data_IF_527443894060
#
_entry.id   IF_527443894060
#
_cell.length_a   1.000
_cell.length_b   1.000
_cell.length_c   1.000
_cell.angle_alpha   90.00
_cell.angle_beta   90.00
_cell.angle_gamma   90.00
#
_symmetry.space_group_name_H-M   'P 1'
#
loop_
_entity.id
_entity.type
_entity.pdbx_description
1 polymer ?
#
# COMPACT_ATOMS: atom_id res chain seq x y z
N UNK A 1 -30.07 18.98 -20.70
CA UNK A 1 -28.83 17.83 -20.66
C UNK A 1 -28.73 18.51 -19.25
N UNK A 2 -29.16 17.22 -17.84
CA UNK A 2 -28.10 17.17 -16.51
C UNK A 2 -26.64 17.46 -16.89
N UNK A 3 -26.43 17.89 -16.30
CA UNK A 3 -25.06 18.60 -16.16
C UNK A 3 -24.10 17.01 -15.56
N UNK A 4 -23.04 16.96 -15.35
CA UNK A 4 -22.23 15.68 -14.47
C UNK A 4 -22.53 16.00 -12.96
N UNK A 5 -22.69 17.52 -12.44
CA UNK A 5 -22.43 18.11 -11.70
C UNK A 5 -23.67 17.23 -11.43
N UNK A 6 -24.76 17.35 -11.59
CA UNK A 6 -26.16 17.35 -10.81
C UNK A 6 -25.81 15.12 -10.87
N UNK A 7 -24.98 14.83 -11.43
CA UNK A 7 -24.89 13.53 -10.45
C UNK A 7 -24.64 13.21 -8.87
N UNK A 8 -25.21 12.15 -8.57
CA UNK A 8 -25.16 12.17 -7.35
C UNK A 8 -24.29 11.20 -6.77
N UNK A 9 -23.35 11.35 -6.04
CA UNK A 9 -22.56 10.14 -6.28
C UNK A 9 -22.31 9.07 -4.95
N UNK A 10 -21.54 8.21 -4.61
CA UNK A 10 -21.51 6.94 -3.76
C UNK A 10 -20.23 6.91 -3.60
N UNK A 11 -19.17 6.97 -2.64
CA UNK A 11 -17.80 6.45 -2.41
C UNK A 11 -18.25 5.11 -1.48
N UNK A 12 -17.59 4.02 -1.95
CA UNK A 12 -18.25 2.89 -1.29
C UNK A 12 -16.30 1.66 -0.79
N UNK A 13 -16.45 1.94 0.72
CA UNK A 13 -15.24 2.03 1.09
C UNK A 13 -14.66 3.07 1.72
N UNK A 14 -14.51 3.25 2.53
CA UNK A 14 -13.87 4.80 3.24
C UNK A 14 -12.71 4.81 4.00
N UNK A 15 -11.75 4.29 3.72
CA UNK A 15 -10.05 4.17 3.66
C UNK A 15 -9.10 5.11 3.19
N UNK A 16 -8.12 5.31 2.88
CA UNK A 16 -7.04 5.78 2.58
C UNK A 16 -7.01 6.27 0.88
N UNK A 17 -7.98 5.91 0.18
CA UNK A 17 -8.28 6.19 -0.95
C UNK A 17 -9.85 7.05 -1.07
N UNK A 18 -10.51 6.29 -0.08
CA UNK A 18 -12.63 6.89 -0.37
C UNK A 18 -12.42 7.86 0.23
N UNK A 19 -12.04 8.20 1.54
CA UNK A 19 -12.25 9.27 2.36
C UNK A 19 -11.56 10.87 1.39
N UNK A 20 -10.32 10.79 1.12
CA UNK A 20 -10.35 12.06 0.10
C UNK A 20 -10.30 12.35 -1.26
N UNK A 21 -10.93 11.05 -1.89
CA UNK A 21 -11.88 10.74 -2.82
C UNK A 21 -13.05 11.90 -2.70
N UNK A 22 -14.04 11.19 -1.55
CA UNK A 22 -15.43 12.08 -1.33
C UNK A 22 -15.00 13.29 -1.08
N UNK A 23 -13.80 14.02 -0.60
CA UNK A 23 -13.79 15.29 -0.27
C UNK A 23 -13.55 16.14 -1.27
N UNK A 24 -13.01 15.82 -1.97
CA UNK A 24 -12.46 16.46 -3.34
C UNK A 24 -13.31 16.57 -4.56
N UNK A 25 -14.37 15.51 -4.04
CA UNK A 25 -15.86 15.50 -5.55
C UNK A 25 -16.49 16.74 -4.61
N UNK A 26 -16.84 16.40 -3.24
CA UNK A 26 -17.60 17.69 -2.56
C UNK A 26 -17.04 19.07 -3.08
N UNK A 27 -15.82 19.07 -2.59
CA UNK A 27 -15.19 20.69 -3.02
C UNK A 27 -15.45 20.72 -4.32
N UNK A 28 -15.63 20.17 -4.92
CA UNK A 28 -15.90 20.94 -6.34
C UNK A 28 -17.62 20.64 -6.65
N UNK A 29 -18.36 20.72 -5.77
CA UNK A 29 -19.29 21.22 -5.65
C UNK A 29 -20.58 19.43 -5.48
N UNK A 30 -20.13 18.58 -5.59
CA UNK A 30 -20.99 17.01 -6.12
C UNK A 30 -21.50 16.58 -4.52
N UNK A 31 -22.73 16.25 -4.83
CA UNK A 31 -23.53 15.40 -3.97
C UNK A 31 -22.85 14.12 -3.35
N UNK A 32 -22.28 13.83 -2.33
CA UNK A 32 -21.32 12.52 -2.02
C UNK A 32 -22.00 11.77 -1.22
N UNK A 33 -22.23 10.28 -0.83
CA UNK A 33 -22.70 9.76 0.08
C UNK A 33 -21.69 9.09 0.06
N UNK A 34 -20.46 8.82 1.30
CA UNK A 34 -20.10 7.78 2.08
C UNK A 34 -20.40 6.51 2.48
N UNK A 35 -20.22 5.44 2.06
CA UNK A 35 -20.66 4.55 2.70
C UNK A 35 -18.92 3.44 3.16
N UNK A 36 -19.75 2.80 4.37
CA UNK A 36 -18.46 2.07 4.90
C UNK A 36 -19.75 0.76 5.63
N UNK A 37 -19.29 -0.27 5.61
CA UNK A 37 -19.38 -1.35 6.21
C UNK A 37 -19.36 -1.14 8.29
N UNK A 38 -18.16 -0.29 8.31
CA UNK A 38 -17.87 -0.29 9.71
C UNK A 38 -18.55 0.92 9.99
N UNK A 39 -19.60 0.48 11.18
CA UNK A 39 -20.39 1.26 12.19
C UNK A 39 -19.52 2.01 12.86
N UNK A 40 -18.13 1.93 13.91
CA UNK A 40 -17.48 2.39 14.06
C UNK A 40 -16.85 3.67 13.23
N UNK A 41 -16.39 2.98 12.20
CA UNK A 41 -15.51 4.39 11.25
C UNK A 41 -16.95 5.77 10.99
N UNK A 42 -17.80 5.23 10.49
CA UNK A 42 -19.03 5.85 9.91
C UNK A 42 -19.39 6.96 11.21
N UNK A 43 -19.25 6.13 12.71
CA UNK A 43 -19.30 7.12 13.54
C UNK A 43 -18.32 8.17 14.13
N UNK A 44 -17.21 7.83 13.87
CA UNK A 44 -15.97 8.75 13.59
C UNK A 44 -16.19 9.87 12.75
N UNK A 45 -16.36 9.36 11.37
CA UNK A 45 -16.28 10.50 10.24
C UNK A 45 -17.45 11.57 10.26
N UNK A 46 -18.43 10.90 11.06
CA UNK A 46 -19.80 12.17 11.43
C UNK A 46 -19.63 12.92 12.66
N UNK A 47 -18.31 12.15 13.15
CA UNK A 47 -17.68 13.25 14.63
C UNK A 47 -16.64 14.23 14.02
N UNK A 48 -16.45 13.61 12.50
CA UNK A 48 -15.25 14.31 12.02
C UNK A 48 -14.03 14.26 12.69
N UNK A 49 -14.01 13.19 12.75
CA UNK A 49 -12.20 12.34 12.86
C UNK A 49 -12.33 10.89 11.91
N UNK A 50 -10.69 11.61 11.29
CA UNK A 50 -10.76 11.10 10.56
C UNK A 50 -9.45 9.81 10.70
N UNK A 51 -9.42 8.81 10.94
CA UNK A 51 -8.11 8.21 11.80
C UNK A 51 -7.18 7.62 10.32
N UNK A 52 -7.45 7.80 9.37
CA UNK A 52 -6.59 7.54 8.02
C UNK A 52 -5.80 8.27 8.01
N UNK A 53 -6.32 9.67 8.82
CA UNK A 53 -5.31 11.07 8.82
C UNK A 53 -4.72 11.56 7.24
N UNK A 54 -5.55 11.19 6.34
CA UNK A 54 -5.70 11.89 4.88
C UNK A 54 -6.15 12.99 4.66
N UNK A 55 -7.14 13.41 5.62
CA UNK A 55 -8.13 14.95 5.58
C UNK A 55 -7.41 15.72 6.07
N UNK A 56 -6.74 16.68 5.44
CA UNK A 56 -6.16 17.68 6.32
C UNK A 56 -7.22 18.89 6.95
N UNK A 57 -7.02 19.83 8.04
CA UNK A 57 -7.61 20.86 8.81
C UNK A 57 -8.52 21.65 7.82
N UNK A 58 -7.99 22.18 7.23
CA UNK A 58 -8.77 22.77 5.62
C UNK A 58 -9.72 21.96 4.94
N UNK A 59 -9.71 20.72 4.92
CA UNK A 59 -10.53 19.75 4.19
C UNK A 59 -11.65 19.44 4.96
N UNK A 60 -11.38 19.57 6.56
CA UNK A 60 -12.66 19.39 7.26
C UNK A 60 -14.11 19.67 7.23
N UNK A 61 -14.32 21.31 6.48
CA UNK A 61 -15.36 21.37 5.90
C UNK A 61 -15.93 21.06 5.07
N UNK A 62 -15.37 20.53 4.57
CA UNK A 62 -16.05 19.80 3.13
C UNK A 62 -16.07 18.50 3.53
N UNK A 63 -15.57 17.65 4.25
CA UNK A 63 -15.76 16.57 5.11
C UNK A 63 -17.40 16.61 5.59
N UNK A 64 -17.28 17.29 6.55
CA UNK A 64 -18.89 17.51 6.91
C UNK A 64 -19.98 17.20 6.46
N UNK A 65 -20.04 17.78 5.17
CA UNK A 65 -20.87 17.70 3.35
C UNK A 65 -20.98 16.52 2.79
N UNK A 66 -20.19 15.29 3.53
CA UNK A 66 -20.64 14.12 3.07
C UNK A 66 -21.50 13.13 3.80
N UNK A 67 -22.60 12.55 3.04
CA UNK A 67 -23.96 12.33 3.69
C UNK A 67 -23.03 10.80 4.13
N UNK A 68 -22.04 10.36 5.47
CA UNK A 68 -21.94 9.34 5.84
C UNK A 68 -23.27 8.33 6.30
N UNK A 69 -22.91 6.94 5.87
CA UNK A 69 -23.94 5.97 6.57
C UNK A 69 -23.30 4.34 5.97
N UNK A 70 -23.83 3.75 7.44
CA UNK A 70 -23.78 2.33 6.82
C UNK A 70 -25.19 1.61 6.50
N UNK A 71 -25.91 2.33 6.01
CA UNK A 71 -26.99 1.98 5.27
C UNK A 71 -27.18 1.44 4.21
N UNK A 72 -27.30 0.54 3.26
CA UNK A 72 -27.51 0.67 1.95
C UNK A 72 -28.18 1.27 1.14
N UNK A 73 -30.10 1.39 2.33
CA UNK A 73 -31.09 2.55 1.38
C UNK A 73 -30.63 3.89 1.18
N UNK A 74 -29.45 4.29 1.75
CA UNK A 74 -28.91 5.58 1.35
C UNK A 74 -28.10 5.41 0.05
N UNK A 75 -27.62 4.45 -0.15
CA UNK A 75 -27.48 4.57 -2.12
C UNK A 75 -28.63 4.04 -2.89
N UNK A 76 -29.67 3.72 -3.01
CA UNK A 76 -30.79 3.61 -3.86
C UNK A 76 -31.25 4.82 -4.89
N UNK A 77 -30.86 5.96 -4.04
CA UNK A 77 -30.94 7.30 -5.08
C UNK A 77 -29.66 7.74 -5.83
N UNK A 78 -28.51 7.24 -6.06
CA UNK A 78 -27.20 7.26 -6.26
C UNK A 78 -27.33 7.14 -7.92
N UNK A 79 -26.55 8.04 -8.49
CA UNK A 79 -26.23 7.82 -10.09
C UNK A 79 -24.87 7.00 -10.42
N UNK A 80 -23.86 7.59 -9.81
CA UNK A 80 -22.48 7.14 -9.42
C UNK A 80 -21.99 6.35 -8.31
N UNK A 81 -21.54 4.92 -8.64
CA UNK A 81 -20.61 4.02 -7.78
C UNK A 81 -19.28 4.26 -7.75
N UNK A 82 -18.51 4.57 -6.62
CA UNK A 82 -17.11 4.20 -6.69
C UNK A 82 -16.89 3.92 -6.01
N UNK A 83 -16.19 2.92 -6.66
CA UNK A 83 -15.96 1.28 -5.62
C UNK A 83 -14.24 1.66 -5.04
N UNK A 84 -13.81 1.90 -3.50
CA UNK A 84 -12.37 1.85 -2.95
C UNK A 84 -12.08 1.08 -1.98
N UNK A 85 -12.72 -0.23 -2.26
CA UNK A 85 -12.27 -1.37 -1.02
C UNK A 85 -11.18 -1.98 -1.06
N UNK A 86 -10.65 -2.24 -0.19
CA UNK A 86 -9.22 -3.34 -0.38
C UNK A 86 -9.94 -4.67 -0.82
N UNK A 87 -8.02 -4.97 -1.32
CA UNK A 87 -8.00 -6.08 -2.50
C UNK A 87 -6.38 -6.78 -1.94
N UNK A 88 -6.86 -7.35 -0.72
CA UNK A 88 -5.57 -8.28 -0.24
C UNK A 88 -5.53 -9.69 -1.10
N UNK A 89 -4.18 -9.73 -0.16
CA UNK A 89 -3.92 -11.52 -0.88
C UNK A 89 -4.34 -12.07 0.44
N UNK A 90 -4.50 -13.27 -0.04
CA UNK A 90 -4.54 -14.49 1.28
C UNK A 90 -3.26 -15.24 1.92
N UNK A 91 -2.84 -15.84 2.61
CA UNK A 91 -1.84 -16.71 3.04
C UNK A 91 -1.23 -17.42 2.04
N UNK A 92 -1.94 -18.17 1.17
CA UNK A 92 -1.31 -18.35 -0.54
C UNK A 92 -0.92 -17.40 -1.50
N UNK A 93 -1.01 -16.29 -1.39
CA UNK A 93 -0.44 -14.90 -1.78
C UNK A 93 -1.62 -14.89 -3.02
N UNK A 94 -2.62 -15.18 -2.95
CA UNK A 94 -3.59 -15.40 -3.93
C UNK A 94 -4.61 -14.19 -3.89
N UNK A 95 -4.85 -13.80 -5.05
CA UNK A 95 -6.08 -12.43 -5.00
C UNK A 95 -7.67 -13.09 -3.99
N UNK A 96 -7.45 -12.42 -2.71
CA UNK A 96 -8.77 -12.38 -2.18
C UNK A 96 -9.70 -11.12 -2.76
N UNK A 97 -10.51 -11.45 -3.73
CA UNK A 97 -11.98 -10.67 -4.68
C UNK A 97 -13.02 -10.49 -3.28
N UNK A 98 -13.14 -11.31 -2.41
CA UNK A 98 -14.26 -11.25 -1.54
C UNK A 98 -14.85 -9.34 -0.90
N UNK A 99 -13.39 -8.89 -0.68
CA UNK A 99 -14.29 -7.63 -0.43
C UNK A 99 -15.04 -6.56 -1.83
N UNK A 100 -14.32 -6.35 -2.51
CA UNK A 100 -15.01 -5.91 -3.79
C UNK A 100 -16.27 -6.80 -4.65
N UNK A 101 -16.39 -8.03 -4.43
CA UNK A 101 -17.03 -8.78 -4.93
C UNK A 101 -18.36 -8.51 -3.72
N UNK A 102 -18.26 -8.33 -2.69
CA UNK A 102 -19.24 -8.45 -1.20
C UNK A 102 -19.86 -6.72 -2.27
N UNK A 103 -18.99 -5.68 -2.52
CA UNK A 103 -19.58 -4.71 -2.98
C UNK A 103 -20.46 -4.69 -4.12
N UNK A 104 -19.91 -5.44 -5.20
CA UNK A 104 -20.63 -5.57 -6.40
C UNK A 104 -21.91 -6.05 -5.93
N UNK A 105 -22.07 -6.87 -4.84
CA UNK A 105 -23.11 -7.53 -4.64
C UNK A 105 -24.52 -6.07 -3.91
N UNK A 106 -23.79 -5.32 -2.95
CA UNK A 106 -24.39 -4.32 -2.16
C UNK A 106 -24.63 -3.28 -3.13
N UNK A 107 -24.33 -3.37 -3.96
CA UNK A 107 -24.51 -2.04 -5.04
C UNK A 107 -25.30 -2.78 -6.26
N UNK A 108 -25.30 -4.39 -6.55
CA UNK A 108 -26.30 -4.50 -7.61
C UNK A 108 -27.49 -4.66 -6.81
N UNK A 109 -27.84 -4.68 -5.92
CA UNK A 109 -29.24 -4.53 -4.94
C UNK A 109 -29.44 -3.07 -4.82
N UNK A 110 -29.09 -2.08 -5.71
CA UNK A 110 -29.47 -0.40 -4.94
C UNK A 110 -29.61 -0.05 -6.45
N UNK A 111 -28.69 -0.54 -7.47
CA UNK A 111 -28.67 -0.18 -9.19
C UNK A 111 -30.10 0.19 -9.68
N UNK A 112 -29.70 1.16 -10.58
CA UNK A 112 -31.33 1.82 -11.27
C UNK A 112 -30.71 2.00 -12.81
N UNK A 113 -31.61 1.81 -13.35
CA UNK A 113 -31.41 2.04 -15.31
C UNK A 113 -30.51 3.42 -15.68
N UNK A 114 -29.17 3.37 -15.85
CA UNK A 114 -28.46 4.46 -16.35
C UNK A 114 -27.14 4.84 -15.17
N UNK A 115 -27.74 3.72 -14.07
CA UNK A 115 -26.76 3.95 -13.54
C UNK A 115 -25.16 3.36 -13.94
N UNK A 116 -23.72 4.08 -13.20
CA UNK A 116 -22.23 3.68 -13.78
C UNK A 116 -21.67 3.19 -12.06
N UNK A 117 -20.93 2.01 -12.41
CA UNK A 117 -20.25 1.59 -11.34
C UNK A 117 -18.90 1.72 -11.72
N UNK A 118 -17.83 2.72 -11.53
CA UNK A 118 -16.56 2.83 -11.20
C UNK A 118 -16.08 1.97 -10.61
N UNK A 119 -14.67 1.49 -10.37
CA UNK A 119 -13.82 0.45 -9.51
C UNK A 119 -12.61 1.27 -9.77
N UNK A 120 -11.91 1.48 -8.32
CA UNK A 120 -10.69 2.31 -8.52
C UNK A 120 -9.83 0.81 -7.31
N UNK A 121 -10.27 0.45 -6.91
CA UNK A 121 -9.66 -0.98 -6.12
C UNK A 121 -8.51 -1.57 -7.39
N UNK A 122 -7.27 -1.79 -6.84
CA UNK A 122 -6.39 -2.59 -7.87
C UNK A 122 -6.44 -3.99 -7.69
N UNK A 123 -7.22 -4.19 -8.95
CA UNK A 123 -7.45 -5.58 -9.79
C UNK A 123 -6.22 -5.94 -10.75
N UNK A 124 -6.56 -7.88 -11.28
CA UNK A 124 -5.87 -7.76 -12.67
C UNK A 124 -6.94 -7.32 -13.56
N UNK A 125 -6.22 -7.42 -14.55
CA UNK A 125 -6.90 -7.12 -15.75
C UNK A 125 -7.86 -7.92 -16.00
N UNK A 126 -8.64 -7.48 -16.27
CA UNK A 126 -10.46 -8.42 -17.15
C UNK A 126 -11.22 -8.65 -15.83
N UNK A 127 -10.83 -8.10 -14.20
CA UNK A 127 -11.25 -8.79 -13.08
C UNK A 127 -12.81 -7.47 -12.95
N UNK A 128 -12.66 -6.50 -13.58
CA UNK A 128 -14.21 -6.09 -13.52
C UNK A 128 -15.29 -6.21 -14.22
N UNK A 129 -14.83 -6.90 -15.31
CA UNK A 129 -15.71 -7.07 -16.25
C UNK A 129 -16.02 -9.25 -16.19
N UNK A 130 -15.27 -9.96 -15.88
CA UNK A 130 -15.34 -11.10 -15.49
C UNK A 130 -15.50 -11.21 -14.37
N UNK A 131 -15.76 -10.72 -13.02
CA UNK A 131 -15.57 -10.97 -11.86
C UNK A 131 -16.66 -10.24 -11.34
N UNK A 132 -16.33 -8.65 -11.05
CA UNK A 132 -17.48 -7.78 -10.71
C UNK A 132 -19.04 -7.68 -11.78
N UNK A 133 -19.11 -7.53 -12.52
CA UNK A 133 -19.66 -7.32 -13.58
C UNK A 133 -21.47 -8.88 -13.64
N UNK A 134 -20.69 -9.70 -13.45
CA UNK A 134 -21.54 -11.49 -13.11
C UNK A 134 -22.58 -11.10 -11.67
N UNK A 135 -21.58 -10.37 -11.14
CA UNK A 135 -22.58 -10.13 -9.08
C UNK A 135 -23.18 -9.18 -9.56
N UNK A 136 -22.41 -7.93 -10.21
CA UNK A 136 -24.10 -6.48 -10.58
C UNK A 136 -25.17 -7.36 -10.95
N UNK A 137 -24.72 -8.05 -12.34
CA UNK A 137 -26.24 -8.65 -13.19
C UNK A 137 -26.98 -9.78 -12.34
N UNK A 138 -26.29 -10.43 -11.32
CA UNK A 138 -26.83 -11.36 -10.99
C UNK A 138 -28.09 -10.70 -9.69
N UNK A 139 -27.64 -9.81 -8.96
CA UNK A 139 -28.34 -9.17 -7.81
C UNK A 139 -28.88 -7.62 -8.19
N UNK A 140 -29.18 -7.17 -9.25
CA UNK A 140 -30.05 -5.94 -9.84
C UNK A 140 -30.99 -6.78 -11.04
N UNK A 141 -30.56 -7.68 -11.51
CA UNK A 141 -31.25 -8.46 -12.39
C UNK A 141 -31.52 -7.58 -13.81
N UNK A 142 -30.26 -6.88 -14.00
CA UNK A 142 -30.35 -5.90 -15.11
C UNK A 142 -29.03 -6.40 -16.33
N UNK A 143 -28.85 -5.99 -17.19
CA UNK A 143 -27.79 -6.10 -18.42
C UNK A 143 -26.68 -4.95 -18.56
N UNK A 144 -25.95 -6.07 -18.34
CA UNK A 144 -24.69 -4.94 -18.37
C UNK A 144 -24.68 -4.13 -20.00
N UNK A 145 -23.84 -2.98 -19.92
CA UNK A 145 -24.00 -2.02 -21.26
C UNK A 145 -25.48 -1.87 -21.80
N UNK A 146 -26.48 -2.13 -21.34
CA UNK A 146 -27.90 -2.08 -21.79
C UNK A 146 -28.48 -0.91 -20.35
N UNK A 147 -28.66 -1.33 -19.49
CA UNK A 147 -29.05 -1.19 -18.47
C UNK A 147 -28.29 -0.73 -16.98
N UNK A 148 -27.14 -0.97 -17.29
CA UNK A 148 -25.90 -0.59 -16.66
C UNK A 148 -24.78 -0.36 -16.97
N UNK A 149 -23.69 0.23 -16.84
CA UNK A 149 -22.66 0.53 -17.17
C UNK A 149 -21.55 0.40 -15.78
N UNK A 150 -19.89 -0.10 -16.32
CA UNK A 150 -18.60 0.23 -15.78
C UNK A 150 -17.98 0.99 -16.18
N UNK A 151 -16.79 1.50 -15.16
CA UNK A 151 -15.78 2.40 -15.51
C UNK A 151 -14.54 1.96 -14.71
N UNK A 152 -13.39 2.23 -15.29
CA UNK A 152 -12.12 1.50 -13.96
C UNK A 152 -11.27 2.87 -14.23
N UNK A 153 -11.25 3.13 -13.04
CA UNK A 153 -10.07 4.80 -12.50
C UNK A 153 -8.95 4.33 -11.77
N UNK A 154 -7.77 3.39 -12.12
CA UNK A 154 -7.17 3.21 -10.89
C UNK A 154 -6.51 4.30 -10.22
N UNK A 155 -6.28 3.64 -8.79
CA UNK A 155 -5.87 5.23 -7.57
C UNK A 155 -4.55 4.87 -7.96
N UNK A 156 -3.88 5.63 -7.69
CA UNK A 156 -2.46 6.64 -7.87
C UNK A 156 -1.66 7.34 -6.63
N UNK A 157 -2.81 7.35 -5.52
CA UNK A 157 -1.89 8.08 -4.15
C UNK A 157 -1.08 7.11 -3.42
N UNK A 158 -0.10 7.94 -2.85
CA UNK A 158 0.78 7.30 -2.02
C UNK A 158 0.62 7.59 -0.44
N UNK A 159 -0.27 6.79 0.38
CA UNK A 159 -0.30 7.14 1.63
C UNK A 159 0.48 7.57 2.24
N UNK A 160 0.26 9.06 2.93
CA UNK A 160 1.30 10.11 3.81
C UNK A 160 1.47 10.92 2.55
N UNK A 161 1.93 10.94 1.42
CA UNK A 161 2.38 11.61 1.04
C UNK A 161 1.66 13.32 0.72
N UNK A 162 2.11 13.89 1.36
CA UNK A 162 1.23 15.28 1.59
C UNK A 162 1.57 16.42 0.18
N UNK A 163 2.61 16.13 -0.45
CA UNK A 163 2.58 16.71 -1.73
C UNK A 163 1.95 16.16 -3.11
N UNK A 164 1.75 14.85 -3.34
CA UNK A 164 1.24 14.17 -4.74
C UNK A 164 -0.59 13.75 -3.72
N UNK A 165 -1.40 14.59 -4.23
CA UNK A 165 -2.80 14.79 -3.30
C UNK A 165 -3.71 14.03 -4.88
N UNK A 166 -4.37 13.59 -4.79
CA UNK A 166 -5.98 13.09 -5.93
C UNK A 166 -5.95 14.26 -6.86
N UNK A 167 -5.42 15.40 -6.56
CA UNK A 167 -5.96 16.38 -7.36
C UNK A 167 -4.74 16.87 -8.35
N UNK A 168 -3.55 16.41 -7.68
CA UNK A 168 -2.51 16.64 -8.87
C UNK A 168 -1.44 15.71 -9.00
N UNK A 169 -2.42 14.23 -9.46
CA UNK A 169 -2.06 13.04 -9.90
C UNK A 169 -2.87 12.94 -10.94
N UNK A 170 -1.91 12.87 -12.65
CA UNK A 170 -2.90 12.45 -13.39
C UNK A 170 -3.24 11.40 -13.51
N UNK A 171 -4.74 11.42 -13.55
CA UNK A 171 -5.62 10.32 -13.10
C UNK A 171 -6.07 9.41 -14.69
N UNK A 172 -6.00 7.98 -14.65
CA UNK A 172 -6.09 7.05 -15.83
C UNK A 172 -7.78 6.90 -15.96
N UNK A 173 -8.54 6.74 -16.80
CA UNK A 173 -9.74 7.05 -16.96
C UNK A 173 -10.39 5.86 -17.94
N UNK A 174 -11.09 5.03 -17.51
CA UNK A 174 -12.03 4.17 -18.57
C UNK A 174 -12.91 3.73 -18.46
N UNK A 175 -14.47 3.35 -19.27
CA UNK A 175 -15.34 2.75 -19.46
C UNK A 175 -15.65 1.97 -20.36
N UNK A 176 -16.68 1.34 -20.04
CA UNK A 176 -17.37 0.42 -20.86
C UNK A 176 -17.95 0.23 -22.31
N UNK A 177 -18.23 1.40 -22.30
CA UNK A 177 -18.57 2.20 -23.73
C UNK A 177 -17.60 3.43 -24.32
N UNK A 178 -17.69 3.93 -24.99
CA UNK A 178 -16.78 4.95 -25.67
C UNK A 178 -17.65 6.34 -25.03
N UNK A 179 -19.00 5.76 -24.73
CA UNK A 179 -19.96 7.00 -24.19
C UNK A 179 -19.73 7.25 -22.71
N UNK A 180 -19.56 5.75 -22.50
CA UNK A 180 -19.32 5.69 -20.60
C UNK A 180 -18.22 6.41 -20.01
N UNK A 181 -16.51 5.98 -21.21
CA UNK A 181 -15.48 6.35 -21.29
C UNK A 181 -15.47 7.85 -20.78
N UNK A 182 -16.35 8.62 -21.74
CA UNK A 182 -16.13 10.19 -21.83
C UNK A 182 -16.71 10.60 -20.69
N UNK A 183 -18.01 9.78 -20.30
CA UNK A 183 -18.94 10.10 -18.86
C UNK A 183 -17.58 10.35 -17.42
N UNK A 184 -17.16 9.36 -17.71
CA UNK A 184 -15.97 8.82 -16.36
C UNK A 184 -14.92 9.71 -16.33
N UNK A 185 -14.25 10.21 -17.80
CA UNK A 185 -13.20 10.98 -17.97
C UNK A 185 -13.45 12.22 -17.42
N UNK A 186 -14.75 12.74 -17.66
CA UNK A 186 -15.89 14.34 -17.87
C UNK A 186 -15.21 14.34 -16.13
N UNK A 187 -15.97 13.30 -15.66
CA UNK A 187 -16.38 13.14 -13.92
C UNK A 187 -15.03 13.94 -13.52
N UNK A 188 -13.91 12.45 -14.04
CA UNK A 188 -12.62 13.15 -13.26
C UNK A 188 -11.87 14.56 -13.35
N UNK A 189 -12.09 14.90 -14.53
CA UNK A 189 -11.81 16.10 -14.87
C UNK A 189 -12.25 17.57 -13.92
N UNK A 190 -13.06 16.96 -12.92
CA UNK A 190 -13.60 18.04 -12.28
C UNK A 190 -12.81 18.08 -11.36
N UNK A 191 -12.39 17.16 -10.29
CA UNK A 191 -11.24 17.13 -9.49
C UNK A 191 -10.22 17.17 -9.68
N UNK A 192 -9.55 16.83 -11.03
CA UNK A 192 -8.28 16.62 -11.35
C UNK A 192 -7.73 18.01 -11.87
N UNK A 193 -6.75 18.55 -11.20
CA UNK A 193 -6.13 19.97 -12.07
C UNK A 193 -4.80 19.83 -13.16
N UNK A 194 -4.57 18.40 -13.11
CA UNK A 194 -3.15 18.31 -13.84
C UNK A 194 -4.12 17.05 -15.08
N UNK A 195 -5.28 16.86 -14.98
CA UNK A 195 -5.98 16.48 -15.94
C UNK A 195 -5.69 14.96 -16.03
N UNK A 196 -6.81 14.60 -16.79
CA UNK A 196 -6.46 12.83 -17.18
C UNK A 196 -6.10 12.15 -18.30
N UNK A 197 -5.85 10.82 -18.09
CA UNK A 197 -5.76 9.80 -19.11
C UNK A 197 -6.37 9.08 -19.66
N UNK A 198 -7.21 9.03 -20.75
CA UNK A 198 -8.07 8.30 -21.44
C UNK A 198 -8.10 7.03 -21.88
N UNK A 199 -8.17 5.90 -21.86
CA UNK A 199 -7.40 4.57 -22.26
C UNK A 199 -8.56 3.95 -23.09
N UNK A 200 -8.41 3.18 -24.04
CA UNK A 200 -9.34 2.58 -24.54
C UNK A 200 -10.24 1.28 -24.16
N UNK A 201 -9.99 1.02 -23.07
CA UNK A 201 -10.88 0.13 -22.38
C UNK A 201 -10.43 -0.05 -20.56
N UNK A 202 -11.44 -0.94 -19.89
CA UNK A 202 -11.12 -1.15 -18.59
C UNK A 202 -9.64 -2.02 -18.35
N UNK A 203 -9.98 -3.16 -19.24
CA UNK A 203 -8.49 -3.86 -19.22
C UNK A 203 -7.27 -3.31 -19.10
N UNK A 204 -7.07 -2.23 -19.87
CA UNK A 204 -5.99 -1.22 -20.30
C UNK A 204 -5.79 -0.53 -19.26
N UNK A 205 -6.42 0.30 -18.68
CA UNK A 205 -6.82 0.98 -17.32
C UNK A 205 -6.23 -0.02 -15.94
N UNK A 206 -6.80 -1.33 -15.49
CA UNK A 206 -6.27 -2.08 -14.76
C UNK A 206 -4.72 -2.55 -14.85
N UNK A 207 -4.58 -2.96 -16.04
CA UNK A 207 -3.25 -3.40 -16.37
C UNK A 207 -2.04 -1.93 -16.10
N UNK A 208 -2.61 -1.19 -16.34
CA UNK A 208 -1.53 0.20 -16.04
C UNK A 208 -1.09 0.66 -14.18
N UNK A 209 -2.20 0.38 -13.86
CA UNK A 209 -1.93 -0.15 -12.24
C UNK A 209 -1.05 -0.69 -12.15
N UNK A 210 -1.43 -2.57 -12.45
CA UNK A 210 -0.41 -2.92 -11.75
C UNK A 210 0.82 -3.42 -12.03
N UNK A 211 1.17 -2.87 -13.54
CA UNK A 211 2.64 -2.64 -13.81
C UNK A 211 3.50 -1.38 -12.68
N UNK A 212 2.48 -0.53 -13.03
CA UNK A 212 3.18 0.27 -12.20
C UNK A 212 3.93 -0.19 -10.60
N UNK A 213 3.59 -0.94 -10.21
CA UNK A 213 3.69 -1.39 -9.13
C UNK A 213 4.68 -2.69 -9.05
N UNK A 214 4.12 -3.82 -10.39
CA UNK A 214 5.50 -4.55 -10.62
C UNK A 214 6.62 -4.28 -10.41
N UNK A 215 6.60 -2.85 -11.95
CA UNK A 215 8.18 -2.31 -11.94
C UNK A 215 8.55 -1.80 -11.23
N UNK A 216 8.03 -1.47 -10.32
CA UNK A 216 8.74 -0.66 -8.84
C UNK A 216 9.41 -2.07 -7.94
N UNK A 217 8.72 -3.14 -7.58
CA UNK A 217 9.01 -4.17 -7.03
C UNK A 217 10.45 -4.91 -7.69
N UNK A 218 9.81 -4.98 -8.82
CA UNK A 218 11.00 -5.94 -9.93
C UNK A 218 12.39 -4.95 -9.87
N UNK A 219 12.53 -3.54 -9.87
CA UNK A 219 13.71 -2.97 -9.58
C UNK A 219 14.17 -2.69 -8.62
N UNK A 220 13.59 -2.87 -7.27
CA UNK A 220 13.40 -3.20 -6.22
C UNK A 220 14.15 -4.77 -5.86
N UNK A 221 13.62 -5.50 -6.42
CA UNK A 221 14.04 -6.90 -5.99
C UNK A 221 16.04 -7.29 -7.32
N UNK A 222 15.98 -6.70 -7.97
CA UNK A 222 17.18 -6.42 -9.37
C UNK A 222 18.25 -5.65 -8.46
N UNK A 223 17.93 -4.83 -6.98
CA UNK A 223 18.76 -3.91 -6.52
C UNK A 223 19.16 -4.77 -4.88
N UNK A 224 18.28 -5.68 -4.17
CA UNK A 224 18.46 -6.14 -3.69
C UNK A 224 19.20 -7.63 -4.04
N UNK A 225 19.30 -8.08 -5.29
CA UNK A 225 19.85 -9.35 -5.78
C UNK A 225 20.98 -8.46 -6.19
N UNK A 226 21.55 -7.74 -6.55
CA UNK A 226 22.89 -6.87 -6.54
C UNK A 226 23.57 -6.84 -5.04
N UNK A 227 23.10 -6.48 -3.86
CA UNK A 227 23.12 -6.53 -2.50
C UNK A 227 23.74 -7.82 -1.72
N UNK A 228 23.29 -8.83 -2.48
CA UNK A 228 23.30 -10.12 -2.20
C UNK A 228 24.19 -10.46 -2.81
N UNK A 229 25.20 -9.88 -3.94
CA UNK A 229 26.08 -10.47 -4.76
C UNK A 229 27.29 -9.94 -4.17
N UNK A 230 26.98 -8.41 -3.90
CA UNK A 230 28.40 -7.59 -3.46
C UNK A 230 28.79 -7.99 -1.58
N UNK A 231 27.44 -8.35 -1.18
CA UNK A 231 28.10 -9.20 0.41
C UNK A 231 29.12 -10.13 -0.02
N UNK A 232 29.02 -11.12 -0.58
CA UNK A 232 29.96 -12.57 -1.48
C UNK A 232 30.93 -11.88 -1.76
N UNK A 233 31.45 -10.42 -2.12
CA UNK A 233 32.20 -9.96 -2.81
C UNK A 233 32.99 -9.19 -1.81
N UNK A 234 32.50 -8.58 -0.30
CA UNK A 234 32.49 -7.78 0.59
C UNK A 234 33.05 -6.69 0.08
N UNK A 235 32.16 -6.29 -1.25
CA UNK A 235 32.11 -4.67 -1.52
C UNK A 235 30.49 -4.29 -0.88
N UNK A 236 30.63 -2.97 -0.97
CA UNK A 236 30.00 -1.61 -0.27
C UNK A 236 28.69 -1.76 -1.11
N UNK A 237 27.99 -2.10 -1.05
CA UNK A 237 26.53 -2.08 -2.30
C UNK A 237 26.47 -0.31 -2.42
N UNK A 238 26.35 -0.15 -1.72
CA UNK A 238 25.91 2.19 -1.50
C UNK A 238 27.27 2.50 -2.45
N UNK A 239 28.21 2.49 -2.14
CA UNK A 239 29.48 2.94 -3.12
C UNK A 239 29.24 2.62 -4.47
N UNK A 240 28.39 1.35 -4.88
CA UNK A 240 28.50 1.16 -6.24
C UNK A 240 27.57 1.42 -6.82
N UNK A 241 26.28 1.81 -6.07
CA UNK A 241 25.47 2.53 -6.31
C UNK A 241 24.91 3.84 -6.50
N UNK A 242 26.02 4.43 -5.38
CA UNK A 242 26.49 5.94 -5.96
C UNK A 242 27.38 5.94 -7.09
N UNK A 243 27.79 5.27 -7.35
CA UNK A 243 29.03 5.21 -8.25
C UNK A 243 28.66 5.23 -9.89
N UNK A 244 27.43 4.03 -9.89
CA UNK A 244 26.13 4.02 -11.09
C UNK A 244 25.66 5.45 -11.04
N UNK A 245 24.91 5.53 -10.11
CA UNK A 245 24.09 6.89 -9.99
C UNK A 245 25.06 7.88 -10.56
N UNK A 246 26.17 8.08 -11.14
CA UNK A 246 26.35 9.21 -12.02
C UNK A 246 25.91 9.68 -12.89
N UNK A 247 25.26 8.10 -14.05
CA UNK A 247 25.15 8.03 -15.15
C UNK A 247 23.81 8.28 -15.18
N UNK A 248 23.59 9.32 -16.19
CA UNK A 248 22.16 10.02 -16.00
C UNK A 248 20.46 9.51 -16.57
N UNK A 249 20.88 7.89 -17.00
CA UNK A 249 19.83 7.08 -16.85
C UNK A 249 19.70 5.82 -15.99
N UNK A 250 20.51 5.54 -15.05
CA UNK A 250 20.58 4.81 -13.64
C UNK A 250 19.55 5.28 -12.80
N UNK A 251 18.39 4.18 -12.66
CA UNK A 251 17.16 4.56 -11.96
C UNK A 251 17.98 4.38 -10.38
N UNK A 252 17.66 5.11 -9.53
CA UNK A 252 18.25 5.11 -8.05
C UNK A 252 17.59 4.78 -7.03
N UNK A 253 17.24 3.36 -7.37
CA UNK A 253 16.51 2.78 -6.98
C UNK A 253 17.33 1.94 -5.41
N UNK A 254 17.13 1.52 -3.96
CA UNK A 254 17.93 1.35 -3.01
C UNK A 254 17.67 0.02 -2.34
N UNK A 255 18.18 -1.25 -2.25
CA UNK A 255 18.07 -1.98 -1.32
C UNK A 255 17.05 -2.29 -0.15
N UNK A 256 16.66 -3.01 0.43
CA UNK A 256 15.50 -2.43 1.48
C UNK A 256 14.23 -3.81 1.58
N UNK A 257 13.84 -3.80 2.47
CA UNK A 257 12.67 -4.56 3.38
C UNK A 257 11.27 -3.94 2.28
N UNK A 258 10.73 -4.74 1.26
CA UNK A 258 9.49 -4.57 0.51
C UNK A 258 8.04 -4.80 1.33
N UNK A 259 7.81 -4.28 1.63
CA UNK A 259 6.73 -4.51 2.80
C UNK A 259 5.28 -3.61 2.20
N UNK A 260 4.06 -3.20 3.01
CA UNK A 260 3.07 -2.51 2.44
C UNK A 260 1.95 -2.72 1.81
N UNK A 261 1.11 -2.64 1.28
CA UNK A 261 -0.70 -3.15 0.68
C UNK A 261 -0.35 -3.11 -0.73
N UNK A 262 0.85 -2.42 -1.12
CA UNK A 262 0.66 -1.90 -3.00
C UNK A 262 1.64 -2.57 -3.38
N UNK A 263 2.86 -2.77 -3.16
CA UNK A 263 4.28 -3.18 -3.79
C UNK A 263 4.28 -4.62 -3.55
N UNK A 264 3.87 -4.93 -2.33
CA UNK A 264 3.91 -6.87 -2.08
C UNK A 264 2.70 -7.21 -2.33
N UNK A 265 1.90 -6.77 -2.80
CA UNK A 265 0.78 -7.20 -3.33
C UNK A 265 0.33 -7.76 -4.68
N UNK A 266 0.70 -5.93 -5.24
CA UNK A 266 -0.37 -6.17 -6.86
C UNK A 266 0.77 -7.17 -7.45
N UNK A 267 2.05 -7.49 -7.58
CA UNK A 267 2.53 -8.38 -7.95
C UNK A 267 1.96 -9.41 -8.20
N UNK A 268 0.65 -9.85 -7.25
CA UNK A 268 0.39 -11.39 -7.32
C UNK A 268 -0.76 -11.13 -8.02
N UNK A 269 -1.39 -10.50 -8.16
CA UNK A 269 -2.74 -10.46 -9.00
C UNK A 269 -2.52 -10.41 -10.50
N UNK A 270 -1.19 -9.79 -10.84
CA UNK A 270 -1.05 -9.96 -12.25
C UNK A 270 -0.21 -11.49 -12.32
N UNK A 271 0.69 -12.53 -11.41
CA UNK A 271 0.55 -13.58 -11.46
C UNK A 271 -0.07 -14.40 -11.67
N UNK A 272 -1.43 -14.55 -10.90
CA UNK A 272 -2.37 -15.25 -10.75
C UNK A 272 -3.26 -15.09 -11.95
N UNK A 273 -3.72 -13.84 -12.53
CA UNK A 273 -4.46 -14.13 -14.10
C UNK A 273 -3.25 -14.58 -14.91
N UNK A 274 -1.44 -14.65 -15.24
CA UNK A 274 -0.70 -14.64 -16.44
C UNK A 274 -1.33 -16.44 -15.28
N UNK A 275 -1.01 -17.09 -14.83
CA UNK A 275 -1.03 -18.37 -14.51
C UNK A 275 -2.27 -19.04 -14.90
N UNK A 276 -3.71 -18.49 -14.19
CA UNK A 276 -4.59 -18.93 -14.87
C UNK A 276 -5.07 -19.03 -16.44
N UNK A 277 -4.10 -18.46 -17.51
CA UNK A 277 -4.20 -18.32 -18.88
C UNK A 277 -2.95 -18.90 -19.51
N UNK A 278 -2.81 -19.78 -18.48
CA UNK A 278 -1.69 -20.86 -18.95
C UNK A 278 0.05 -20.45 -19.32
N UNK A 279 0.29 -19.16 -18.79
CA UNK A 279 1.67 -18.32 -18.69
C UNK A 279 2.50 -18.18 -17.48
N UNK A 280 3.69 -18.94 -16.92
CA UNK A 280 3.96 -18.95 -16.21
C UNK A 280 5.24 -17.33 -16.12
N UNK A 281 4.62 -16.59 -14.60
CA UNK A 281 5.15 -15.20 -15.03
C UNK A 281 6.89 -15.18 -14.00
N UNK A 282 7.80 -15.59 -14.83
CA UNK A 282 9.10 -16.07 -13.96
C UNK A 282 9.96 -14.99 -13.73
N UNK A 283 10.01 -13.87 -14.63
CA UNK A 283 10.71 -12.90 -13.95
C UNK A 283 10.14 -12.02 -12.82
N UNK A 284 8.62 -11.90 -12.78
CA UNK A 284 8.07 -11.51 -12.13
C UNK A 284 7.90 -12.60 -10.49
N UNK A 285 7.91 -13.09 -10.60
CA UNK A 285 7.72 -14.62 -9.51
C UNK A 285 9.43 -14.50 -9.08
N UNK A 286 10.21 -14.61 -9.83
CA UNK A 286 11.69 -14.31 -8.79
C UNK A 286 11.70 -13.43 -8.36
N UNK A 287 11.46 -11.70 -8.83
CA UNK A 287 11.65 -10.77 -8.02
C UNK A 287 10.86 -10.83 -6.69
N UNK A 288 10.40 -11.55 -6.73
CA UNK A 288 8.91 -11.40 -5.50
C UNK A 288 9.66 -12.54 -4.48
N UNK A 289 10.31 -13.74 -4.68
CA UNK A 289 11.12 -14.22 -4.04
C UNK A 289 12.31 -13.75 -3.56
N UNK A 290 13.18 -12.94 -4.07
CA UNK A 290 13.93 -12.63 -3.83
C UNK A 290 13.19 -11.55 -2.91
N UNK A 291 12.66 -10.79 -3.10
CA UNK A 291 12.18 -9.67 -1.52
C UNK A 291 11.45 -10.25 -1.21
N UNK A 292 10.81 -11.46 -0.89
CA UNK A 292 10.08 -11.53 0.11
C UNK A 292 11.12 -12.56 1.24
N UNK A 293 12.47 -13.01 1.11
CA UNK A 293 13.39 -13.79 1.87
C UNK A 293 14.25 -12.21 2.39
N UNK A 294 14.39 -11.48 1.93
CA UNK A 294 15.41 -10.10 2.56
C UNK A 294 15.31 -10.44 3.76
N UNK A 295 14.10 -10.46 4.63
CA UNK A 295 14.29 -10.65 6.08
C UNK A 295 14.96 -11.54 6.49
N UNK A 296 14.71 -12.71 6.34
CA UNK A 296 15.39 -13.81 6.52
C UNK A 296 16.89 -13.90 6.38
N UNK A 297 17.38 -12.92 5.03
CA UNK A 297 19.17 -12.82 4.48
C UNK A 297 19.30 -12.07 5.56
N UNK A 298 18.41 -10.35 6.14
CA UNK A 298 19.04 -9.57 7.22
C UNK A 298 19.27 -10.07 8.58
N UNK A 299 18.53 -11.33 9.01
CA UNK A 299 18.10 -11.89 9.94
C UNK A 299 19.74 -12.67 10.01
N UNK A 300 19.99 -13.74 9.34
CA UNK A 300 20.78 -14.63 9.61
C UNK A 300 22.33 -13.71 9.07
N UNK A 301 22.40 -12.80 8.42
CA UNK A 301 23.58 -11.71 8.29
C UNK A 301 23.74 -11.11 9.62
N UNK A 302 23.11 -10.77 10.26
CA UNK A 302 23.27 -9.56 11.57
C UNK A 302 23.39 -11.21 12.56
N UNK A 303 22.99 -12.46 12.97
CA UNK A 303 23.25 -13.29 13.48
C UNK A 303 25.06 -13.98 13.60
N UNK A 304 25.37 -14.31 12.06
CA UNK A 304 26.91 -14.40 11.59
C UNK A 304 27.79 -13.51 12.10
N UNK A 305 27.47 -12.10 12.01
CA UNK A 305 27.97 -10.76 12.55
C UNK A 305 27.82 -11.17 13.71
N UNK A 306 27.02 -10.91 14.72
CA UNK A 306 27.25 -11.61 16.03
C UNK A 306 28.05 -13.00 15.98
N UNK A 307 28.17 -13.85 16.12
CA UNK A 307 28.90 -14.96 16.16
C UNK A 307 31.11 -14.66 16.12
N UNK A 308 30.22 -13.97 14.97
CA UNK A 308 32.30 -13.38 14.27
C UNK A 308 32.83 -12.22 15.77
N UNK A 309 31.63 -11.60 16.30
CA UNK A 309 32.03 -10.64 17.13
C UNK A 309 32.40 -11.40 18.99
N UNK A 310 32.24 -12.48 18.54
CA UNK A 310 32.28 -13.38 19.89
C UNK A 310 30.37 -12.98 20.66
N UNK A 311 29.61 -13.22 20.16
CA UNK A 311 28.39 -12.38 20.52
C UNK A 311 27.57 -14.15 20.70
N UNK A 312 26.94 -14.50 22.04
CA UNK A 312 26.07 -15.28 21.96
C UNK A 312 24.85 -14.83 21.37
N UNK A 313 24.29 -15.82 20.43
CA UNK A 313 22.84 -15.27 19.44
C UNK A 313 21.62 -15.13 20.81
N UNK A 314 21.65 -16.99 21.44
CA UNK A 314 20.45 -17.64 22.27
C UNK A 314 20.45 -16.36 23.46
N UNK A 315 19.43 -15.63 24.08
CA UNK A 315 19.49 -14.91 24.98
C UNK A 315 19.92 -13.53 24.93
N UNK A 316 20.78 -13.46 23.49
CA UNK A 316 20.93 -11.80 23.40
C UNK A 316 20.15 -11.20 23.39
N UNK A 317 20.05 -9.55 23.66
CA UNK A 317 19.18 -8.79 23.56
C UNK A 317 19.38 -7.97 22.20
N UNK A 318 18.13 -7.66 21.44
CA UNK A 318 18.26 -7.33 20.11
C UNK A 318 16.87 -6.17 19.66
N UNK A 319 17.56 -5.09 19.63
CA UNK A 319 16.52 -3.70 19.05
C UNK A 319 16.24 -3.82 17.71
N UNK A 320 15.17 -3.48 17.22
CA UNK A 320 14.83 -3.31 15.94
C UNK A 320 13.98 -2.18 15.61
N UNK A 321 14.31 -0.75 15.05
CA UNK A 321 14.02 0.44 15.16
C UNK A 321 13.26 0.60 13.74
N UNK A 322 11.86 0.81 14.14
CA UNK A 322 11.19 0.73 12.85
C UNK A 322 10.47 -0.63 12.80
N UNK A 323 9.16 -0.63 12.53
CA UNK A 323 8.53 -1.65 12.19
C UNK A 323 7.37 -1.24 10.91
N UNK A 324 7.01 0.04 10.58
CA UNK A 324 6.22 -0.17 9.78
C UNK A 324 6.74 -0.26 8.08
N UNK A 325 5.87 -0.23 7.24
CA UNK A 325 6.49 -0.23 5.58
C UNK A 325 7.05 0.54 4.88
N UNK A 326 7.44 1.91 5.68
CA UNK A 326 8.29 3.11 5.05
C UNK A 326 8.35 3.67 6.21
N UNK A 327 9.78 4.73 5.85
CA UNK A 327 9.82 5.76 6.90
C UNK A 327 8.50 6.80 6.73
N UNK A 328 8.32 7.51 8.26
CA UNK A 328 7.44 8.69 8.98
C UNK A 328 6.08 8.36 8.76
N UNK A 329 5.79 7.70 8.25
CA UNK A 329 4.22 6.52 8.03
C UNK A 329 3.79 5.66 8.81
N UNK A 330 2.28 5.77 9.53
CA UNK A 330 2.11 4.77 10.71
C UNK A 330 2.05 2.82 10.30
N UNK A 331 1.28 3.46 8.90
CA UNK A 331 1.09 1.86 8.45
C UNK A 331 2.03 0.95 8.42
N UNK A 332 1.64 -0.22 9.13
CA UNK A 332 2.40 -1.48 9.60
C UNK A 332 1.95 -2.47 8.57
N UNK A 333 0.92 -2.28 7.72
CA UNK A 333 0.50 -3.96 6.79
C UNK A 333 1.65 -4.49 6.07
N UNK A 334 1.41 -5.45 6.01
CA UNK A 334 2.90 -6.76 5.38
C UNK A 334 4.43 -6.08 5.59
N UNK A 335 4.48 -5.57 6.90
CA UNK A 335 5.86 -5.09 7.04
C UNK A 335 6.43 -6.63 6.62
N UNK A 336 7.83 -6.35 6.09
CA UNK A 336 8.86 -7.33 6.40
C UNK A 336 9.73 -7.39 7.27
N UNK A 337 9.90 -6.25 7.97
CA UNK A 337 10.41 -6.39 9.43
C UNK A 337 9.84 -7.41 10.06
N UNK A 338 8.94 -7.65 10.18
CA UNK A 338 8.04 -9.03 11.03
C UNK A 338 8.57 -10.46 10.78
N UNK A 339 9.06 -10.87 9.77
CA UNK A 339 9.75 -11.89 9.50
C UNK A 339 11.16 -12.41 9.62
N UNK A 340 12.05 -10.79 9.63
CA UNK A 340 13.48 -10.57 10.51
C UNK A 340 13.27 -10.77 12.48
N UNK A 341 12.13 -10.10 12.67
CA UNK A 341 11.93 -10.46 14.13
C UNK A 341 11.57 -11.91 14.85
N UNK A 342 11.12 -12.16 13.69
CA UNK A 342 10.78 -13.88 13.86
C UNK A 342 11.79 -14.59 13.73
N UNK A 343 12.50 -14.61 12.88
CA UNK A 343 13.83 -15.23 12.78
C UNK A 343 14.65 -15.20 13.92
N UNK A 344 15.21 -14.09 14.45
CA UNK A 344 15.68 -13.33 15.48
C UNK A 344 15.42 -14.91 16.47
N UNK A 345 14.05 -14.15 16.84
CA UNK A 345 13.02 -14.95 17.84
C UNK A 345 13.69 -16.74 18.30
N UNK A 346 13.46 -17.24 16.44
CA UNK A 346 13.94 -18.67 16.20
C UNK A 346 15.35 -18.94 17.06
N UNK A 347 15.78 -18.03 16.87
CA UNK A 347 17.32 -18.39 17.47
C UNK A 347 17.38 -18.42 19.10
N UNK A 348 16.17 -17.67 19.85
CA UNK A 348 16.22 -17.42 20.99
C UNK A 348 16.63 -16.40 21.74
N UNK A 349 16.62 -15.02 20.53
CA UNK A 349 17.03 -13.94 20.80
C UNK A 349 15.78 -12.93 22.01
N UNK A 350 16.02 -12.47 22.43
CA UNK A 350 14.93 -11.42 22.95
C UNK A 350 15.16 -10.11 22.15
N UNK A 351 14.12 -9.68 21.44
CA UNK A 351 13.68 -8.73 20.44
C UNK A 351 12.85 -7.59 20.97
N UNK A 352 13.70 -6.81 21.17
CA UNK A 352 13.01 -5.19 21.67
C UNK A 352 12.48 -4.77 20.19
N UNK A 353 11.54 -4.17 19.56
CA UNK A 353 10.99 -3.49 18.86
C UNK A 353 10.24 -2.44 19.07
N UNK A 354 10.92 -1.01 18.43
CA UNK A 354 10.32 0.79 18.97
C UNK A 354 10.18 1.42 17.88
N UNK A 355 8.73 1.27 17.15
CA UNK A 355 8.71 2.68 16.95
C UNK A 355 7.77 3.89 16.83
N UNK A 356 8.21 5.36 16.57
CA UNK A 356 7.29 6.17 16.87
C UNK A 356 6.35 6.81 16.61
N UNK A 357 6.08 5.73 15.42
CA UNK A 357 4.61 6.23 14.28
C UNK A 357 4.05 4.90 14.00
N UNK A 358 4.41 3.84 14.81
CA UNK A 358 3.33 2.63 14.70
C UNK A 358 2.66 2.51 16.12
N UNK A 359 1.05 2.40 15.57
CA UNK A 359 0.07 1.99 16.61
C UNK A 359 0.59 1.07 17.61
N UNK A 360 0.78 0.80 18.92
CA UNK A 360 0.98 -0.02 19.84
C UNK A 360 -0.17 -0.99 19.67
N UNK A 361 -1.56 -1.07 19.79
CA UNK A 361 -2.59 -1.89 19.86
C UNK A 361 -2.59 -2.45 17.91
N UNK A 362 -2.36 -2.06 16.94
CA UNK A 362 -3.01 -2.18 15.89
C UNK A 362 -1.63 -3.63 15.68
N UNK A 363 -0.42 -3.21 16.29
CA UNK A 363 0.52 -3.97 15.91
C UNK A 363 1.05 -5.34 16.67
N UNK A 364 0.27 -5.41 17.64
CA UNK A 364 -0.32 -6.07 18.99
C UNK A 364 -1.24 -7.17 18.19
N UNK A 365 -2.35 -6.58 17.52
CA UNK A 365 -3.58 -7.45 16.99
C UNK A 365 -3.43 -7.70 15.77
N UNK A 366 -2.61 -7.59 14.92
CA UNK A 366 -1.97 -7.98 13.58
C UNK A 366 -0.71 -9.34 13.69
N UNK A 367 0.00 -9.02 14.54
CA UNK A 367 1.64 -9.71 14.84
C UNK A 367 1.70 -10.15 15.84
N UNK A 368 0.75 -9.94 16.66
CA UNK A 368 1.38 -10.46 18.41
C UNK A 368 2.19 -10.38 18.82
N UNK A 369 2.60 -8.67 18.70
CA UNK A 369 4.03 -8.35 19.07
C UNK A 369 3.77 -7.41 19.82
N UNK A 370 4.38 -6.83 21.20
CA UNK A 370 4.15 -5.33 21.69
C UNK A 370 5.67 -4.92 21.76
N UNK A 371 5.31 -3.51 21.22
CA UNK A 371 6.27 -2.36 21.07
C UNK A 371 6.97 -1.98 22.35
N UNK A 372 8.08 -1.79 22.33
CA UNK A 372 9.05 -1.08 23.42
C UNK A 372 8.27 0.26 23.57
N UNK A 373 7.97 1.13 24.73
CA UNK A 373 7.43 2.25 24.83
C UNK A 373 8.56 3.48 24.48
N UNK A 374 10.05 3.01 24.66
CA UNK A 374 11.46 3.37 25.03
C UNK A 374 12.19 2.59 24.34
N UNK A 375 13.39 3.61 23.89
CA UNK A 375 14.80 2.45 23.35
C UNK A 375 15.19 2.34 25.23
N UNK A 376 15.50 1.18 24.81
CA UNK A 376 16.36 0.87 26.53
C UNK A 376 17.80 0.39 26.01
N UNK A 377 18.53 0.04 26.58
CA UNK A 377 20.20 0.16 26.67
C UNK A 377 20.11 -1.25 26.87
N UNK A 378 21.61 -1.62 26.69
CA UNK A 378 22.29 -2.88 26.70
C UNK A 378 22.18 -3.88 26.06
N UNK A 379 22.17 -3.35 24.33
CA UNK A 379 21.40 -4.26 23.48
C UNK A 379 23.08 -4.84 22.51
N UNK A 380 22.74 -6.25 22.78
CA UNK A 380 23.94 -7.18 21.83
C UNK A 380 23.84 -6.80 20.40
N UNK A 381 22.62 -6.63 19.57
CA UNK A 381 22.39 -6.13 18.18
C UNK A 381 21.72 -4.96 17.85
N UNK A 382 21.73 -4.11 17.18
CA UNK A 382 21.03 -2.87 16.86
C UNK A 382 20.90 -2.87 15.29
N UNK A 383 19.58 -3.18 14.88
CA UNK A 383 18.95 -2.92 13.36
C UNK A 383 18.31 -1.67 13.33
N UNK A 384 18.69 -1.18 12.37
CA UNK A 384 18.08 0.24 11.96
C UNK A 384 17.33 -0.53 10.28
N UNK A 385 15.88 -0.94 10.74
CA UNK A 385 14.72 -1.14 9.54
C UNK A 385 14.23 -0.34 8.98
N UNK A 386 14.07 0.65 9.25
CA UNK A 386 13.14 1.85 9.03
C UNK A 386 13.77 3.18 9.14
N UNK A 387 13.74 4.15 7.90
CA UNK A 387 14.77 4.88 8.46
C UNK A 387 13.87 6.35 8.86
N UNK A 388 12.84 6.89 10.17
CA UNK A 388 12.64 7.59 10.41
C UNK A 388 12.79 8.76 10.66
N UNK A 389 12.74 9.66 10.66
CA UNK A 389 13.69 11.22 10.83
C UNK A 389 13.58 11.15 12.46
N UNK A 390 13.17 10.69 13.11
CA UNK A 390 13.02 10.65 14.46
C UNK A 390 14.60 9.87 15.31
N UNK A 391 14.67 9.24 14.37
CA UNK A 391 16.13 8.18 14.37
C UNK A 391 17.17 9.11 14.60
N UNK A 392 17.56 9.86 13.19
CA UNK A 392 18.45 11.02 13.22
C UNK A 392 19.36 11.30 14.39
N UNK A 393 18.53 11.82 15.85
CA UNK A 393 19.23 12.07 16.87
C UNK A 393 19.32 10.78 18.19
N UNK A 394 19.23 9.62 17.59
CA UNK A 394 19.29 8.45 18.84
C UNK A 394 21.44 8.11 18.71
N UNK A 395 21.66 8.25 20.04
CA UNK A 395 22.89 8.07 20.60
C UNK A 395 23.43 6.54 20.19
N UNK A 396 23.80 6.15 19.31
CA UNK A 396 24.15 4.96 19.37
C UNK A 396 24.76 3.92 20.40
N UNK A 397 26.32 5.09 21.21
CA UNK A 397 26.99 4.46 21.95
C UNK A 397 26.33 4.15 23.26
N UNK A 398 25.25 5.16 23.62
CA UNK A 398 24.36 5.24 24.87
C UNK A 398 23.44 3.43 25.45
N UNK A 399 23.38 3.14 24.41
CA UNK A 399 22.30 1.62 23.36
C UNK A 399 23.12 0.38 23.57
N UNK A 400 24.22 0.59 23.39
CA UNK A 400 24.89 -0.60 23.39
C UNK A 400 25.26 -1.42 24.27
N UNK A 401 25.62 -2.77 24.70
CA UNK A 401 26.21 -3.84 25.98
C UNK A 401 27.89 -3.20 25.84
N UNK A 402 28.20 -3.01 24.48
CA UNK A 402 29.64 -3.21 24.80
C UNK A 402 30.17 -2.96 23.29
N UNK A 403 31.47 -2.81 23.08
CA UNK A 403 31.88 -2.46 21.77
C UNK A 403 32.00 -3.62 20.96
N UNK A 404 31.58 -4.84 21.11
CA UNK A 404 31.06 -5.55 20.66
C UNK A 404 30.00 -5.74 19.72
N UNK A 405 28.97 -4.92 20.04
CA UNK A 405 27.38 -4.65 19.62
C UNK A 405 27.36 -4.49 17.77
N UNK A 406 26.85 -5.52 17.72
CA UNK A 406 26.26 -5.53 16.25
C UNK A 406 25.56 -4.24 15.88
N UNK A 407 25.64 -3.40 14.66
CA UNK A 407 24.87 -2.24 14.46
C UNK A 407 24.58 -2.66 13.14
N UNK A 408 23.55 -3.02 12.61
CA UNK A 408 22.75 -3.02 11.42
C UNK A 408 22.15 -2.12 10.61
N UNK A 409 22.44 -1.33 9.20
CA UNK A 409 21.75 -0.76 8.91
C UNK A 409 20.90 -0.86 7.98
N UNK A 410 19.66 -1.24 7.37
CA UNK A 410 19.06 -1.30 6.33
C UNK A 410 18.72 -0.51 5.25
N UNK A 411 18.77 0.87 5.37
CA UNK A 411 18.29 1.93 4.86
C UNK A 411 19.72 3.18 4.30
N UNK A 412 21.17 2.17 4.96
CA UNK A 412 21.91 3.28 4.90
C UNK A 412 21.52 4.64 5.65
N UNK A 413 21.03 4.49 6.50
CA UNK A 413 20.55 6.39 7.27
C UNK A 413 21.72 6.75 8.17
N UNK A 414 22.54 5.77 8.76
CA UNK A 414 23.43 6.40 10.23
C UNK A 414 24.73 6.35 8.75
N UNK A 415 25.67 7.44 9.32
CA UNK A 415 27.53 7.59 9.06
C UNK A 415 27.90 5.72 8.33
N UNK A 416 28.60 5.75 7.86
CA UNK A 416 29.14 4.18 7.76
C UNK A 416 30.26 3.62 8.71
N UNK A 417 30.55 4.99 9.36
CA UNK A 417 31.37 5.01 10.37
C UNK A 417 30.70 4.09 11.94
N UNK A 418 29.47 4.54 11.66
CA UNK A 418 28.59 4.35 13.17
C UNK A 418 27.96 2.88 13.28
N UNK A 419 28.21 2.11 12.25
CA UNK A 419 27.93 0.97 12.02
C UNK A 419 28.57 -0.27 11.61
N UNK A 420 28.24 -1.71 11.95
CA UNK A 420 28.88 -2.90 11.86
C UNK A 420 28.96 -3.07 10.35
N UNK A 421 27.85 -2.79 10.08
CA UNK A 421 27.38 -3.01 8.63
C UNK A 421 26.12 -2.17 7.80
N UNK A 422 26.00 -2.40 6.61
CA UNK A 422 24.97 -2.16 6.01
C UNK A 422 24.12 -2.96 5.05
N UNK A 423 23.36 -2.86 4.42
CA UNK A 423 22.87 -3.62 2.88
C UNK A 423 23.31 -3.23 1.95
#
# INVERSE_FOLDING_TARGET
MSTIKDKRLAIIGLGYVGIPLAVEFVKNGFEVVGFDINKGKIEDLRNGLDATGEVNEDDFEAMKKIHFTDNSEDLKPVDIYIVTVPTPIDQSKQPDLGPILSASKLIGQCLSKGNIVIYESTVYPGCTEEDCVPVLEKYSKMAFNEDFFCGYSPERINPGDKLRRVHNIVKVTSGSTPEIANVVDELYNQIITVGTHKVSSIKVAEASKIIENTQRDLNISLVNEFALIFDKMNIDTVEILEAAGTKWNFLPFRPGLVGGHCISVDPYYLTNKAQSLGYYPEVILSGRRINDNMGFYIANRVIKLMVKNNLTVTKSKILVLGITFKENCPDIRNSRVIDMIREFSSFGATVNVYDPYANVEEVYDEYDLSLAPKIGTNYDAIILAVGHDKFKDINLGEIKSSSKTVIFDIKSFFPKQMVTERL
#
